data_IF_508730008418
#
_entry.id   IF_508730008418
#
_cell.length_a   1.000
_cell.length_b   1.000
_cell.length_c   1.000
_cell.angle_alpha   90.00
_cell.angle_beta   90.00
_cell.angle_gamma   90.00
#
_symmetry.space_group_name_H-M   'P 1'
#
loop_
_entity.id
_entity.type
_entity.pdbx_description
1 polymer ?
#
# COMPACT_ATOMS: atom_id res chain seq x y z
N UNK A 1 0.51 -34.76 51.42
CA UNK A 1 -0.10 -34.84 50.11
C UNK A 1 -0.49 -33.08 49.60
N UNK A 2 0.44 -32.01 49.14
CA UNK A 2 0.65 -31.43 48.60
C UNK A 2 0.04 -31.08 47.43
N UNK A 3 -0.88 -30.72 47.08
CA UNK A 3 -1.25 -29.84 45.65
C UNK A 3 -0.80 -28.98 45.28
N UNK A 4 0.31 -28.93 44.49
CA UNK A 4 0.71 -27.79 43.28
C UNK A 4 -0.21 -27.06 42.44
N UNK A 5 -0.34 -26.27 42.72
CA UNK A 5 -1.04 -25.34 41.92
C UNK A 5 -0.23 -24.44 41.03
N UNK A 6 -0.39 -24.65 39.58
CA UNK A 6 0.43 -23.96 38.58
C UNK A 6 -0.72 -23.04 37.78
N UNK A 7 0.35 -21.80 38.01
CA UNK A 7 -0.34 -20.24 37.94
C UNK A 7 0.12 -20.23 36.10
N UNK A 8 -0.69 -20.52 35.10
CA UNK A 8 -0.47 -20.15 33.56
C UNK A 8 -0.63 -18.36 33.90
N UNK A 9 0.88 -17.79 33.56
CA UNK A 9 0.60 -16.45 33.00
C UNK A 9 0.45 -16.24 31.95
N UNK A 10 -0.48 -15.91 31.48
CA UNK A 10 -1.83 -14.78 30.33
C UNK A 10 -0.47 -14.21 29.24
N UNK A 11 -0.03 -14.09 28.63
CA UNK A 11 1.22 -12.86 28.01
C UNK A 11 0.47 -11.99 27.43
N UNK A 12 0.50 -10.53 27.43
CA UNK A 12 -0.06 -9.11 27.00
C UNK A 12 0.91 -9.06 25.59
N UNK A 13 0.21 -9.63 24.66
CA UNK A 13 0.66 -9.01 23.18
C UNK A 13 0.63 -7.35 23.59
N UNK A 14 1.52 -6.81 23.22
CA UNK A 14 1.82 -5.35 23.10
C UNK A 14 1.46 -5.59 21.56
N UNK A 15 0.31 -4.51 21.16
CA UNK A 15 0.25 -4.08 19.51
C UNK A 15 1.36 -2.62 19.65
N UNK A 16 2.30 -2.57 19.22
CA UNK A 16 2.96 -1.74 18.97
C UNK A 16 2.30 -0.78 17.71
N UNK A 17 1.59 0.12 17.66
CA UNK A 17 0.72 1.03 17.02
C UNK A 17 1.93 1.70 16.34
N UNK A 18 2.48 1.80 15.05
CA UNK A 18 3.30 2.66 14.13
C UNK A 18 2.55 3.79 13.60
N UNK A 19 3.21 5.04 14.28
CA UNK A 19 2.68 6.13 14.21
C UNK A 19 3.37 5.97 12.14
N UNK A 20 2.23 6.37 11.62
CA UNK A 20 2.56 6.90 10.20
C UNK A 20 2.89 7.91 10.27
N UNK A 21 3.78 8.76 9.30
CA UNK A 21 4.46 10.18 9.43
C UNK A 21 2.73 10.98 8.93
N UNK A 22 2.71 12.25 8.56
CA UNK A 22 1.13 12.32 8.77
C UNK A 22 1.22 12.75 7.70
N UNK A 23 2.28 12.54 6.39
CA UNK A 23 2.49 12.62 5.32
C UNK A 23 3.03 11.83 4.70
N UNK A 24 2.50 10.47 4.68
CA UNK A 24 2.95 9.05 3.88
C UNK A 24 1.78 8.45 2.91
N UNK A 25 2.38 8.54 1.58
CA UNK A 25 1.76 8.38 1.00
C UNK A 25 1.96 7.12 0.68
N UNK A 26 0.57 6.37 0.34
CA UNK A 26 0.00 4.70 0.50
C UNK A 26 -0.66 4.71 -0.59
N UNK A 27 -0.62 3.96 -0.82
CA UNK A 27 -1.28 3.12 -2.51
C UNK A 27 -1.92 1.61 -1.82
N UNK A 28 -2.93 1.10 -2.06
CA UNK A 28 -3.60 -0.07 -1.48
C UNK A 28 -3.64 -0.62 -2.77
N UNK A 29 -3.31 -2.01 -2.69
CA UNK A 29 -3.32 -3.16 -4.00
C UNK A 29 -4.86 -3.84 -3.80
N UNK A 30 -5.26 -4.59 -4.78
CA UNK A 30 -5.95 -5.47 -4.78
C UNK A 30 -5.99 -6.61 -5.95
N UNK A 31 -5.83 -7.61 -5.89
CA UNK A 31 -5.64 -8.20 -6.97
C UNK A 31 -6.85 -9.21 -7.10
N UNK A 32 -7.15 -10.25 -7.96
CA UNK A 32 -7.79 -11.37 -8.45
C UNK A 32 -6.82 -11.82 -8.90
N UNK A 33 -7.62 -12.68 -9.33
CA UNK A 33 -7.28 -14.68 -9.90
C UNK A 33 -7.10 -14.49 -11.75
N UNK A 34 -8.21 -13.42 -12.37
CA UNK A 34 -7.94 -13.06 -14.23
C UNK A 34 -7.00 -12.59 -14.35
N UNK A 35 -6.68 -13.34 -15.31
CA UNK A 35 -5.70 -12.46 -16.54
C UNK A 35 -6.36 -11.97 -17.82
N UNK A 36 -7.58 -11.04 -17.53
CA UNK A 36 -8.16 -10.20 -18.18
C UNK A 36 -8.16 -8.75 -18.47
N UNK A 37 -6.83 -8.47 -17.76
CA UNK A 37 -7.20 -6.60 -17.23
C UNK A 37 -8.31 -6.22 -17.08
N UNK A 38 -9.06 -6.73 -16.16
CA UNK A 38 -10.64 -6.41 -15.46
C UNK A 38 -10.41 -6.61 -14.31
N UNK A 39 -9.93 -5.77 -13.09
CA UNK A 39 -10.39 -5.86 -11.51
C UNK A 39 -11.89 -6.57 -11.26
N UNK A 40 -11.73 -7.48 -11.23
CA UNK A 40 -13.18 -8.44 -10.58
C UNK A 40 -12.83 -9.27 -9.51
N UNK A 41 -14.45 -9.15 -8.52
CA UNK A 41 -14.35 -10.15 -7.80
C UNK A 41 -14.23 -11.71 -8.08
N UNK A 42 -13.74 -12.72 -7.44
CA UNK A 42 -13.28 -12.79 -6.50
C UNK A 42 -11.91 -11.96 -6.10
N UNK A 43 -11.45 -11.11 -5.73
CA UNK A 43 -10.31 -10.83 -4.91
C UNK A 43 -9.76 -12.32 -4.04
N UNK A 44 -8.38 -12.40 -4.16
CA UNK A 44 -7.37 -13.59 -4.00
C UNK A 44 -6.20 -12.54 -3.00
N UNK A 45 -6.19 -11.40 -3.01
CA UNK A 45 -5.53 -10.60 -2.74
C UNK A 45 -5.28 -9.57 -2.57
N UNK A 46 -4.56 -8.80 -1.28
CA UNK A 46 -4.43 -7.27 -1.42
C UNK A 46 -2.46 -6.60 -0.54
N UNK A 47 -2.43 -5.80 -1.37
CA UNK A 47 -1.21 -5.26 -0.65
C UNK A 47 -1.46 -3.82 -0.09
N UNK A 48 0.04 -3.17 0.34
CA UNK A 48 0.15 -1.31 0.95
C UNK A 48 1.41 -1.17 -0.03
N UNK A 49 1.90 -0.26 -0.64
CA UNK A 49 3.33 0.63 -0.65
C UNK A 49 2.69 1.75 0.00
N UNK A 50 4.12 2.38 1.08
CA UNK A 50 3.86 3.54 1.38
C UNK A 50 5.62 3.84 1.82
N UNK A 51 5.56 5.54 1.12
CA UNK A 51 7.05 6.22 1.26
C UNK A 51 6.73 7.40 2.17
N UNK A 52 7.22 8.04 2.76
CA UNK A 52 7.30 9.61 3.43
C UNK A 52 6.80 10.48 2.04
N UNK A 53 6.20 11.55 1.88
CA UNK A 53 5.82 12.59 1.35
C UNK A 53 4.25 12.64 0.82
N UNK A 54 3.84 13.86 0.39
CA UNK A 54 2.58 13.94 -0.29
C UNK A 54 3.17 12.62 -1.83
N UNK A 55 2.09 11.68 -2.35
CA UNK A 55 2.34 11.77 -3.96
C UNK A 55 1.57 12.33 -4.81
N UNK A 56 3.01 12.62 -6.08
CA UNK A 56 2.79 13.47 -7.09
C UNK A 56 2.76 12.78 -8.30
N UNK A 57 2.19 13.12 -8.84
CA UNK A 57 2.37 12.67 -10.16
C UNK A 57 3.55 12.74 -10.69
N UNK A 58 4.12 11.55 -11.58
CA UNK A 58 5.47 11.73 -11.99
C UNK A 58 6.01 9.80 -11.87
N UNK A 59 7.46 9.53 -11.98
CA UNK A 59 8.37 8.41 -12.67
C UNK A 59 8.93 8.56 -10.95
N UNK A 60 9.48 7.84 -10.20
CA UNK A 60 10.26 7.58 -9.17
C UNK A 60 11.19 6.22 -9.06
N UNK A 61 12.51 6.21 -8.70
CA UNK A 61 13.25 5.06 -8.15
C UNK A 61 12.73 4.68 -7.19
N UNK A 62 12.75 3.26 -6.87
CA UNK A 62 12.55 2.65 -5.50
C UNK A 62 13.46 3.17 -4.16
N UNK A 63 14.77 3.38 -4.76
CA UNK A 63 15.94 3.77 -3.98
C UNK A 63 15.89 5.60 -3.87
N UNK A 64 15.24 6.32 -4.33
CA UNK A 64 14.64 7.57 -4.01
C UNK A 64 13.32 7.62 -2.83
N UNK A 65 12.86 6.78 -2.70
CA UNK A 65 11.72 6.72 -2.28
C UNK A 65 11.90 6.98 -0.47
N UNK A 66 12.19 7.78 0.51
CA UNK A 66 12.45 7.51 1.85
C UNK A 66 10.99 6.77 2.57
N UNK A 67 11.43 5.70 3.82
CA UNK A 67 11.16 5.47 4.24
C UNK A 67 10.04 4.47 3.34
N UNK A 68 10.94 3.97 2.25
CA UNK A 68 9.42 3.15 1.27
C UNK A 68 9.14 1.40 2.52
N UNK A 69 8.23 1.14 1.84
CA UNK A 69 7.71 -0.10 2.61
C UNK A 69 6.75 -0.58 1.68
N UNK A 70 6.72 -2.00 1.81
CA UNK A 70 5.81 -2.66 0.85
C UNK A 70 5.61 -4.11 1.43
N UNK A 71 4.42 -4.17 1.17
CA UNK A 71 3.69 -5.71 2.09
C UNK A 71 2.18 -6.39 1.39
N UNK A 72 2.49 -7.56 0.42
CA UNK A 72 1.44 -8.14 0.25
C UNK A 72 1.06 -9.37 0.73
N UNK A 73 -0.26 -9.83 0.60
CA UNK A 73 -0.73 -11.01 1.04
C UNK A 73 -1.92 -11.80 0.63
N UNK A 74 -1.66 -13.17 0.13
CA UNK A 74 -2.92 -14.01 -0.69
C UNK A 74 -4.10 -14.84 0.40
N UNK A 75 -4.46 -14.80 -0.06
CA UNK A 75 -5.62 -15.87 0.26
C UNK A 75 -5.33 -17.32 -0.04
N UNK A 76 -4.25 -17.80 -0.35
CA UNK A 76 -3.20 -18.78 -0.25
C UNK A 76 -2.13 -18.91 0.56
N UNK A 77 -2.21 -18.32 1.55
CA UNK A 77 -1.33 -17.60 2.67
C UNK A 77 0.05 -17.44 2.19
N UNK A 78 0.16 -17.02 1.05
CA UNK A 78 1.49 -16.40 0.71
C UNK A 78 1.64 -14.94 0.82
N UNK A 79 2.58 -14.61 1.38
CA UNK A 79 3.14 -13.18 1.96
C UNK A 79 4.10 -12.33 1.48
N UNK A 80 4.23 -10.85 1.11
CA UNK A 80 5.22 -10.88 0.58
C UNK A 80 6.46 -9.44 1.31
N UNK A 81 7.10 -9.29 1.69
CA UNK A 81 7.17 -7.47 2.14
C UNK A 81 8.54 -6.97 1.80
N UNK A 82 8.62 -5.92 1.81
CA UNK A 82 10.07 -4.87 1.69
C UNK A 82 11.69 -5.97 1.70
N UNK A 83 11.55 -6.94 2.39
CA UNK A 83 12.65 -7.74 2.85
C UNK A 83 12.89 -8.88 1.80
N UNK A 84 11.45 -9.14 1.25
CA UNK A 84 11.68 -10.24 0.15
C UNK A 84 11.82 -9.65 -0.86
N UNK A 85 11.80 -8.51 -1.57
CA UNK A 85 12.66 -7.68 -2.72
C UNK A 85 13.52 -8.05 -3.27
N UNK A 86 13.84 -8.84 -4.20
CA UNK A 86 15.03 -9.33 -5.12
C UNK A 86 15.14 -8.30 -6.39
N UNK A 87 14.74 -7.23 -6.85
CA UNK A 87 14.52 -6.49 -7.99
C UNK A 87 16.04 -5.83 -7.43
N UNK A 88 16.57 -5.05 -7.41
CA UNK A 88 17.65 -3.87 -7.46
C UNK A 88 16.53 -2.35 -7.63
N UNK A 89 16.85 -2.57 -6.15
CA UNK A 89 15.97 -0.74 -5.58
C UNK A 89 16.72 0.20 -6.95
N UNK A 90 17.59 0.61 -7.79
CA UNK A 90 18.07 1.57 -8.50
C UNK A 90 17.59 1.43 -10.04
N UNK A 91 17.31 -0.30 -10.41
CA UNK A 91 16.70 -0.66 -11.81
C UNK A 91 15.15 -0.42 -11.45
N UNK A 92 14.34 -0.42 -10.64
CA UNK A 92 13.43 -0.39 -10.28
C UNK A 92 12.58 0.87 -10.18
N UNK A 93 11.41 1.65 -10.14
CA UNK A 93 11.09 2.51 -9.60
C UNK A 93 9.33 2.18 -9.70
N UNK A 94 8.63 3.36 -9.62
CA UNK A 94 7.11 3.54 -9.65
C UNK A 94 6.84 4.71 -10.49
N UNK A 95 5.66 3.96 -11.60
CA UNK A 95 4.86 5.53 -12.10
C UNK A 95 3.73 5.77 -10.91
N UNK A 96 3.37 7.13 -10.76
CA UNK A 96 2.05 7.22 -10.04
C UNK A 96 1.33 8.90 -11.33
N UNK A 97 0.24 8.13 -11.70
CA UNK A 97 -0.74 8.75 -12.94
C UNK A 97 -1.99 9.29 -11.85
N UNK A 98 -2.90 9.93 -12.55
CA UNK A 98 -4.00 10.56 -12.34
C UNK A 98 -4.99 10.14 -12.96
N UNK A 99 -6.00 9.42 -11.77
CA UNK A 99 -7.27 8.39 -12.23
C UNK A 99 -8.47 9.83 -12.49
N UNK A 100 -8.17 10.74 -12.26
CA UNK A 100 -9.23 11.54 -12.20
C UNK A 100 -9.49 11.61 -10.58
N UNK A 101 -10.81 12.53 -10.68
CA UNK A 101 -11.36 13.19 -9.52
C UNK A 101 -10.30 13.11 -8.27
N UNK A 102 -9.11 13.78 -8.56
CA UNK A 102 -8.16 13.21 -6.85
C UNK A 102 -7.34 12.02 -6.59
N UNK A 103 -8.01 10.80 -7.28
CA UNK A 103 -7.59 10.07 -7.34
C UNK A 103 -6.07 9.33 -7.76
N UNK A 104 -4.79 8.62 -7.46
CA UNK A 104 -4.22 8.53 -8.14
C UNK A 104 -3.95 7.08 -8.29
N UNK A 105 -3.25 6.53 -9.50
CA UNK A 105 -2.86 5.33 -9.39
C UNK A 105 -0.81 5.07 -9.46
N UNK A 106 -0.63 3.82 -9.24
CA UNK A 106 0.46 3.25 -9.40
C UNK A 106 0.68 1.77 -10.18
N UNK A 107 1.60 2.25 -11.09
CA UNK A 107 2.42 0.89 -11.50
C UNK A 107 3.96 0.84 -11.01
N UNK A 108 4.06 -0.76 -11.15
CA UNK A 108 5.51 -1.02 -10.81
C UNK A 108 6.58 -0.87 -12.55
N UNK A 109 7.95 -0.28 -11.97
CA UNK A 109 8.46 0.29 -13.32
C UNK A 109 9.42 -0.68 -13.39
N UNK A 110 10.55 -0.50 -14.09
CA UNK A 110 12.04 -1.55 -14.08
C UNK A 110 12.78 -1.91 -15.50
N UNK A 111 13.87 -2.46 -15.10
CA UNK A 111 14.43 -2.92 -16.57
C UNK A 111 14.63 -4.84 -15.82
N UNK A 112 13.94 -5.51 -16.07
CA UNK A 112 13.49 -7.30 -16.31
C UNK A 112 15.24 -7.91 -16.11
N UNK A 113 16.48 -7.15 -16.61
CA UNK A 113 17.91 -7.40 -15.98
C UNK A 113 18.31 -7.46 -14.79
N UNK A 114 17.52 -6.75 -13.94
CA UNK A 114 17.62 -6.54 -12.24
C UNK A 114 16.33 -7.96 -11.63
N UNK A 115 15.75 -8.56 -12.21
CA UNK A 115 14.70 -9.77 -11.91
C UNK A 115 15.03 -10.90 -12.02
N UNK A 116 14.79 -11.92 -11.00
CA UNK A 116 14.41 -13.04 -10.89
C UNK A 116 14.11 -13.67 -12.43
N UNK A 117 12.67 -13.27 -12.54
CA UNK A 117 11.70 -14.41 -13.20
C UNK A 117 11.15 -12.96 -14.92
N UNK A 118 11.85 -11.91 -15.08
CA UNK A 118 11.86 -10.73 -15.54
C UNK A 118 10.52 -9.88 -15.82
N UNK A 119 10.13 -9.59 -14.24
CA UNK A 119 9.48 -8.90 -13.94
C UNK A 119 9.80 -7.32 -14.00
N UNK A 120 8.78 -6.20 -13.76
CA UNK A 120 9.21 -5.08 -13.39
C UNK A 120 9.77 -5.07 -11.84
N UNK A 121 9.10 -5.98 -11.08
CA UNK A 121 9.77 -5.85 -10.19
C UNK A 121 9.27 -6.95 -9.22
N UNK A 122 10.24 -8.07 -8.47
CA UNK A 122 10.09 -9.16 -8.54
C UNK A 122 10.49 -9.69 -6.58
N UNK A 123 9.76 -10.49 -5.62
CA UNK A 123 9.63 -10.50 -4.67
C UNK A 123 9.67 -12.35 -4.57
N UNK A 124 10.89 -12.61 -3.78
CA UNK A 124 10.72 -14.17 -3.01
C UNK A 124 11.06 -14.41 -1.61
N UNK A 125 9.69 -15.35 -1.18
CA UNK A 125 9.42 -15.27 0.03
C UNK A 125 10.65 -16.40 0.68
N UNK A 126 10.58 -16.73 1.96
CA UNK A 126 11.05 -17.81 2.24
C UNK A 126 10.92 -19.29 2.04
N UNK A 127 9.38 -19.12 1.37
CA UNK A 127 8.97 -20.30 1.00
C UNK A 127 9.48 -20.22 -0.58
N UNK A 128 10.31 -19.69 -0.91
CA UNK A 128 10.89 -19.28 -2.69
C UNK A 128 9.45 -19.49 -3.71
N UNK A 129 8.25 -18.82 -3.02
CA UNK A 129 7.35 -18.04 -3.76
C UNK A 129 7.50 -16.81 -3.97
N UNK A 130 7.03 -16.93 -5.34
CA UNK A 130 7.51 -15.77 -6.02
C UNK A 130 6.37 -14.92 -6.53
N UNK A 131 6.45 -13.81 -6.02
CA UNK A 131 5.64 -12.73 -6.67
C UNK A 131 5.90 -11.54 -7.65
N UNK A 132 5.75 -11.48 -8.75
CA UNK A 132 6.15 -10.86 -10.15
C UNK A 132 5.35 -9.63 -10.55
N UNK A 133 5.47 -8.82 -10.80
CA UNK A 133 4.70 -7.86 -11.75
C UNK A 133 4.91 -7.67 -13.33
N UNK A 134 3.89 -7.06 -13.66
CA UNK A 134 3.90 -6.98 -15.54
C UNK A 134 4.97 -6.22 -15.23
N UNK A 135 6.32 -6.40 -16.65
CA UNK A 135 7.22 -5.62 -16.90
C UNK A 135 6.87 -4.82 -17.49
N UNK A 136 7.92 -3.68 -17.31
CA UNK A 136 7.42 -2.21 -18.18
C UNK A 136 9.03 -2.24 -19.15
N UNK A 137 9.05 -1.75 -20.29
CA UNK A 137 9.89 -1.98 -20.97
C UNK A 137 11.13 -0.68 -20.60
N UNK A 138 10.81 0.18 -19.70
CA UNK A 138 11.64 0.38 -18.97
C UNK A 138 10.66 1.40 -18.02
N UNK A 139 11.44 2.54 -17.09
CA UNK A 139 11.06 3.60 -16.16
C UNK A 139 10.21 4.69 -17.21
N UNK A 140 11.11 5.09 -18.25
CA UNK A 140 10.13 5.67 -19.02
C UNK A 140 9.65 5.76 -20.08
N UNK A 141 9.19 4.21 -19.93
CA UNK A 141 7.67 3.81 -20.48
C UNK A 141 7.03 2.74 -19.78
N UNK A 142 6.10 3.26 -18.78
CA UNK A 142 5.28 2.67 -17.59
C UNK A 142 4.30 1.80 -17.86
N UNK A 143 3.44 1.87 -19.16
CA UNK A 143 2.77 1.21 -20.00
C UNK A 143 2.96 0.10 -20.06
N UNK A 144 3.11 -1.61 -19.57
CA UNK A 144 3.59 -2.33 -19.25
C UNK A 144 3.32 -3.06 -20.83
N UNK A 145 4.58 -4.08 -21.23
CA UNK A 145 4.64 -4.19 -22.78
C UNK A 145 3.21 -5.43 -23.11
N UNK A 146 2.46 -5.96 -21.69
CA UNK A 146 2.27 -7.35 -21.76
C UNK A 146 0.97 -7.63 -21.26
N UNK A 147 0.10 -6.67 -21.25
CA UNK A 147 -1.75 -6.55 -21.43
C UNK A 147 -1.74 -5.48 -20.63
N UNK A 148 -1.26 -5.05 -19.38
CA UNK A 148 -1.90 -4.09 -18.07
C UNK A 148 -2.33 -2.67 -19.41
N UNK A 149 -3.06 -1.92 -18.79
CA UNK A 149 -3.46 -0.64 -19.53
C UNK A 149 -2.76 0.48 -19.03
N UNK A 150 -2.15 0.01 -17.73
CA UNK A 150 -2.12 1.34 -16.76
C UNK A 150 -2.79 1.41 -15.27
N UNK A 151 -4.24 1.18 -15.44
CA UNK A 151 -4.75 1.30 -14.41
C UNK A 151 -5.02 -0.04 -13.88
N UNK A 152 -5.42 -1.48 -14.89
CA UNK A 152 -5.35 -2.61 -14.29
C UNK A 152 -4.44 -3.06 -15.26
N UNK A 153 -3.17 -4.08 -13.84
CA UNK A 153 -1.82 -4.61 -14.72
C UNK A 153 -1.64 -5.86 -13.88
N UNK A 154 -0.76 -6.26 -14.85
CA UNK A 154 -0.89 -8.11 -14.50
C UNK A 154 0.47 -8.58 -13.97
N UNK A 155 -0.25 -9.16 -12.23
CA UNK A 155 1.07 -9.75 -11.93
C UNK A 155 0.89 -11.22 -11.91
N UNK A 156 2.09 -12.01 -11.07
CA UNK A 156 2.06 -13.41 -10.90
C UNK A 156 2.59 -13.98 -9.39
N UNK A 157 1.97 -14.46 -9.01
CA UNK A 157 2.33 -15.70 -7.87
C UNK A 157 2.83 -17.04 -8.48
N UNK A 158 3.69 -17.50 -7.92
CA UNK A 158 4.38 -18.58 -8.41
C UNK A 158 4.84 -19.30 -7.55
N UNK A 159 4.15 -20.06 -7.48
CA UNK A 159 4.30 -21.47 -6.07
C UNK A 159 5.97 -22.47 -6.62
N UNK A 160 6.48 -22.36 -5.49
CA UNK A 160 7.96 -23.75 -5.81
C UNK A 160 7.51 -24.94 -6.71
N UNK A 161 7.37 -24.62 -7.90
CA UNK A 161 7.08 -25.85 -8.90
C UNK A 161 7.92 -26.55 -9.43
N UNK A 162 9.85 -25.86 -9.58
CA UNK A 162 10.68 -26.85 -9.62
C UNK A 162 11.42 -27.18 -11.01
N UNK A 163 10.91 -26.56 -12.24
CA UNK A 163 11.40 -26.46 -13.19
C UNK A 163 11.20 -25.77 -14.80
N UNK A 164 10.44 -25.07 -14.30
CA UNK A 164 10.19 -23.79 -15.66
C UNK A 164 9.39 -22.57 -15.49
N UNK A 165 10.13 -20.94 -14.96
CA UNK A 165 9.43 -19.77 -14.69
C UNK A 165 9.28 -19.37 -16.48
N UNK A 166 8.23 -20.12 -17.39
CA UNK A 166 7.74 -19.57 -18.27
C UNK A 166 6.44 -19.24 -17.85
N UNK A 167 7.14 -17.32 -18.05
CA UNK A 167 5.90 -16.55 -17.54
C UNK A 167 5.11 -16.12 -18.59
N UNK A 168 3.75 -16.69 -17.73
CA UNK A 168 2.49 -16.51 -18.06
C UNK A 168 2.18 -15.57 -16.81
N UNK A 169 1.40 -14.51 -17.12
CA UNK A 169 1.27 -13.52 -15.62
C UNK A 169 0.01 -14.44 -14.90
N UNK A 170 -0.41 -14.47 -13.32
CA UNK A 170 -1.47 -15.07 -13.11
C UNK A 170 -1.83 -13.84 -12.43
N UNK A 171 -3.08 -13.48 -13.14
CA UNK A 171 -4.15 -12.22 -12.43
C UNK A 171 -3.63 -10.77 -12.61
N UNK A 172 -4.98 -9.79 -12.31
CA UNK A 172 -4.85 -8.45 -12.79
C UNK A 172 -4.77 -8.12 -10.90
N UNK A 173 -4.38 -6.58 -11.31
CA UNK A 173 -4.02 -6.07 -9.90
C UNK A 173 -4.77 -4.34 -10.40
N UNK A 174 -4.80 -3.64 -9.47
CA UNK A 174 -4.83 -2.29 -8.89
C UNK A 174 -4.23 -1.80 -7.95
N UNK A 175 -3.65 -0.29 -7.78
CA UNK A 175 -3.10 0.15 -6.85
C UNK A 175 -3.12 1.64 -7.01
N UNK A 176 -4.01 1.74 -5.44
CA UNK A 176 -4.76 3.17 -5.55
C UNK A 176 -4.64 3.96 -4.82
N UNK A 177 -4.07 5.14 -4.53
CA UNK A 177 -3.96 5.98 -3.53
C UNK A 177 -5.11 6.04 -2.34
N UNK A 178 -5.00 5.77 -1.44
CA UNK A 178 -5.53 5.89 0.27
C UNK A 178 -5.51 7.54 0.86
N UNK A 179 -6.09 8.84 -0.19
CA UNK A 179 -5.95 9.67 -0.34
C UNK A 179 -6.75 9.77 1.14
N UNK A 180 -6.34 10.20 2.40
CA UNK A 180 -7.29 10.65 3.28
C UNK A 180 -6.95 12.20 2.91
N UNK A 181 -8.63 12.08 2.31
CA UNK A 181 -9.16 13.61 2.11
C UNK A 181 -9.12 14.37 3.73
N UNK A 182 -8.30 14.99 4.21
CA UNK A 182 -8.68 15.83 5.06
C UNK A 182 -9.74 15.90 6.00
N UNK A 183 -10.33 15.27 6.72
CA UNK A 183 -11.55 15.67 6.74
C UNK A 183 -11.79 16.61 7.57
N UNK A 184 -12.60 17.69 6.75
CA UNK A 184 -12.61 19.39 7.65
C UNK A 184 -13.37 19.00 8.93
N UNK A 185 -13.09 18.53 9.86
CA UNK A 185 -13.39 18.51 11.11
C UNK A 185 -12.76 19.39 11.85
N UNK A 186 -11.60 20.05 11.20
CA UNK A 186 -11.25 21.20 11.91
C UNK A 186 -11.90 22.56 11.49
N UNK A 187 -12.75 22.71 11.03
CA UNK A 187 -13.46 24.42 10.71
C UNK A 187 -14.54 24.10 11.47
N UNK A 188 -15.10 23.69 11.93
CA UNK A 188 -16.63 23.46 12.56
C UNK A 188 -15.86 23.64 13.75
N UNK A 189 -15.05 22.57 14.44
CA UNK A 189 -14.59 23.09 15.99
C UNK A 189 -14.18 24.09 16.66
N UNK A 190 -13.98 25.42 15.94
CA UNK A 190 -13.38 26.55 16.98
C UNK A 190 -14.92 27.91 16.66
N UNK A 191 -15.81 27.34 15.96
CA UNK A 191 -17.38 28.06 16.09
C UNK A 191 -17.87 27.93 17.31
N UNK A 192 -17.98 26.94 17.77
CA UNK A 192 -18.73 26.12 18.78
C UNK A 192 -18.31 26.97 20.43
N UNK A 193 -16.98 27.46 20.30
CA UNK A 193 -16.70 27.78 21.65
C UNK A 193 -17.17 29.25 21.65
N UNK A 194 -17.27 30.17 20.31
CA UNK A 194 -17.69 31.69 20.57
C UNK A 194 -18.93 31.98 21.27
N UNK A 195 -19.76 31.43 20.80
CA UNK A 195 -21.61 31.40 21.25
C UNK A 195 -22.18 31.46 22.73
N UNK A 196 -20.93 30.21 23.71
CA UNK A 196 -21.20 30.25 24.72
C UNK A 196 -20.66 31.27 25.97
N UNK A 197 -19.63 32.10 25.27
CA UNK A 197 -18.66 32.97 26.07
C UNK A 197 -19.86 34.09 26.40
N UNK A 198 -20.50 34.70 25.13
CA UNK A 198 -21.60 35.96 24.95
C UNK A 198 -23.09 36.24 25.84
N UNK A 199 -23.48 34.85 26.74
CA UNK A 199 -24.06 34.91 27.08
C UNK A 199 -23.94 35.21 28.90
N UNK A 200 -22.86 35.43 29.63
CA UNK A 200 -22.64 35.43 30.87
C UNK A 200 -22.31 36.82 31.36
N UNK A 201 -22.20 37.80 30.46
CA UNK A 201 -21.59 39.20 30.92
C UNK A 201 -23.47 39.78 31.25
N UNK A 202 -24.12 39.01 31.25
CA UNK A 202 -25.41 40.41 31.01
C UNK A 202 -26.24 40.45 32.61
N UNK A 203 -25.64 40.16 34.13
CA UNK A 203 -26.59 40.03 35.05
C UNK A 203 -25.77 40.10 36.26
N UNK A 204 -25.33 41.53 36.14
CA UNK A 204 -24.56 42.44 37.37
C UNK A 204 -24.95 43.77 37.56
N UNK A 205 -26.08 44.41 37.21
CA UNK A 205 -25.73 45.54 37.23
C UNK A 205 -27.65 46.16 37.61
N UNK A 206 -27.74 45.72 38.84
CA UNK A 206 -28.84 46.73 39.44
C UNK A 206 -29.08 45.92 40.72
N UNK A 207 -28.65 47.02 41.80
CA UNK A 207 -29.54 46.45 43.22
C UNK A 207 -28.32 48.07 43.44
N UNK A 208 -29.04 49.16 43.46
CA UNK A 208 -29.08 50.29 44.24
C UNK A 208 -30.46 50.78 44.55
N UNK A 209 -30.55 50.53 46.47
CA UNK A 209 -31.37 51.11 47.32
C UNK A 209 -31.48 50.60 48.18
#
# INVERSE_FOLDING_TARGET
>A
MLKKFSIAAAGVTVISFQTIPAHAAQFNFTFDAIDDNNLAEPFVGSGVLSFDGDPEVGIYTLDSLSNLDMNFSFDDGSSFDIGDLRTNLSLAGISIFDLGAGELGLVFTGDFNGSIVGGSIDFQNDFDTVLTFEPTGSIDNPIGCCGGDGVTNLYANLLPDGNSFETSFFGSYTAVSSVSTPEPASLLGFLGISILGASSLKRNQKQEV
#
